data_IF_164302291879
#
_entry.id   IF_164302291879
#
_cell.length_a   1.000
_cell.length_b   1.000
_cell.length_c   1.000
_cell.angle_alpha   90.00
_cell.angle_beta   90.00
_cell.angle_gamma   90.00
#
_symmetry.space_group_name_H-M   'P 1'
#
loop_
_entity.id
_entity.type
_entity.pdbx_description
1 polymer ?
#
# COMPACT_ATOMS: atom_id res chain seq x y z
N UNK A 1 14.16 4.11 -1.74
CA UNK A 1 15.33 4.87 -1.81
C UNK A 1 15.33 6.05 -0.46
N UNK A 2 16.88 6.65 -0.53
CA UNK A 2 17.25 7.42 0.87
C UNK A 2 16.19 8.66 0.73
N UNK A 3 15.62 9.45 1.88
CA UNK A 3 14.94 10.14 2.26
C UNK A 3 13.34 10.28 1.67
N UNK A 4 12.91 9.40 0.92
CA UNK A 4 11.39 9.17 0.69
C UNK A 4 10.30 8.97 1.11
N UNK A 5 9.06 9.09 1.44
CA UNK A 5 8.25 9.53 1.95
C UNK A 5 7.03 8.16 1.29
N UNK A 6 6.96 7.14 2.22
CA UNK A 6 6.19 5.39 1.67
C UNK A 6 4.79 5.49 2.79
N UNK A 7 3.98 5.38 1.63
CA UNK A 7 2.81 4.70 2.57
C UNK A 7 3.03 3.12 2.42
N UNK A 8 2.13 2.36 3.20
CA UNK A 8 2.60 0.91 3.66
C UNK A 8 0.64 1.17 4.17
N UNK A 9 -0.40 1.04 3.57
CA UNK A 9 -1.57 0.82 3.33
C UNK A 9 -2.10 -0.81 3.74
N UNK A 10 -2.83 -0.93 4.44
CA UNK A 10 -3.27 -2.40 5.07
C UNK A 10 -2.38 -3.18 5.73
N UNK A 11 -1.47 -2.93 6.22
CA UNK A 11 -0.02 -2.70 6.59
C UNK A 11 0.02 -3.92 7.31
N UNK A 12 -1.28 -4.49 8.19
CA UNK A 12 -1.21 -6.05 8.89
C UNK A 12 -0.20 -5.91 10.13
N UNK A 13 0.64 -6.77 10.13
CA UNK A 13 1.68 -6.88 11.26
C UNK A 13 3.19 -5.92 10.97
N UNK A 14 3.03 -5.38 9.87
CA UNK A 14 4.40 -4.47 9.38
C UNK A 14 5.19 -5.03 8.42
N UNK A 15 5.24 -5.95 7.39
CA UNK A 15 5.75 -6.56 6.79
C UNK A 15 6.57 -5.62 5.50
N UNK A 16 5.76 -5.22 4.87
CA UNK A 16 6.64 -4.07 3.94
C UNK A 16 7.05 -3.16 4.49
N UNK A 17 6.34 -2.48 5.90
CA UNK A 17 7.16 -1.33 6.43
C UNK A 17 8.47 -1.84 6.98
N UNK A 18 8.45 -2.38 7.53
CA UNK A 18 9.80 -3.38 8.35
C UNK A 18 10.77 -3.66 6.80
N UNK A 19 10.52 -3.80 5.96
CA UNK A 19 11.38 -4.22 4.78
C UNK A 19 11.49 -2.88 3.99
N UNK A 20 10.78 -2.35 4.02
CA UNK A 20 10.68 -0.33 2.87
C UNK A 20 11.75 0.15 4.20
N UNK A 21 11.85 0.35 5.42
CA UNK A 21 12.21 1.17 6.13
C UNK A 21 13.95 1.01 6.05
N UNK A 22 13.96 0.23 5.65
CA UNK A 22 15.98 0.34 5.26
C UNK A 22 15.73 0.98 4.00
N UNK A 23 15.02 0.49 2.93
CA UNK A 23 15.54 1.56 1.88
C UNK A 23 15.17 3.10 1.94
N UNK A 24 13.96 3.31 2.46
CA UNK A 24 14.13 5.11 2.90
C UNK A 24 15.01 5.71 3.82
N UNK A 25 16.21 4.79 4.53
CA UNK A 25 17.06 4.94 5.49
C UNK A 25 16.59 6.29 6.85
N UNK A 26 17.43 6.66 6.98
CA UNK A 26 17.02 7.93 8.16
C UNK A 26 16.69 8.90 8.20
N UNK A 27 17.04 9.09 7.11
CA UNK A 27 16.18 10.44 6.32
C UNK A 27 14.89 10.50 5.87
N UNK A 28 14.24 9.16 5.26
CA UNK A 28 12.91 8.98 4.90
C UNK A 28 12.01 8.63 6.03
N UNK A 29 10.86 8.34 5.47
CA UNK A 29 9.34 8.13 6.11
C UNK A 29 9.08 6.87 5.95
N UNK A 30 7.98 6.14 6.88
CA UNK A 30 7.08 5.54 6.33
C UNK A 30 5.68 5.53 7.56
N UNK A 31 4.56 5.96 6.20
CA UNK A 31 3.43 6.49 7.31
C UNK A 31 2.85 4.57 6.80
N UNK A 32 2.88 3.38 8.30
CA UNK A 32 1.99 2.60 8.02
C UNK A 32 1.02 2.30 8.73
N UNK A 33 -0.15 1.97 7.97
CA UNK A 33 -1.59 2.52 8.25
C UNK A 33 -2.32 0.79 8.26
N UNK A 34 -2.94 0.75 10.02
CA UNK A 34 -3.42 -0.60 9.67
C UNK A 34 -5.25 -0.01 10.78
N UNK A 35 -5.90 -0.96 10.49
CA UNK A 35 -7.40 -0.75 11.70
C UNK A 35 -7.50 -2.10 12.44
N UNK A 36 -6.59 -3.06 12.36
CA UNK A 36 -7.02 -4.52 12.98
C UNK A 36 -6.30 -3.91 14.40
N UNK A 37 -7.02 -4.39 15.60
CA UNK A 37 -6.27 -4.11 17.07
C UNK A 37 -4.83 -4.88 17.66
N UNK A 38 -5.33 -6.19 16.79
CA UNK A 38 -4.15 -7.24 16.88
C UNK A 38 -2.95 -6.55 16.23
N UNK A 39 -3.13 -6.82 14.59
CA UNK A 39 -2.33 -6.36 13.99
C UNK A 39 -1.57 -5.44 14.21
N UNK A 40 -2.08 -4.29 14.84
CA UNK A 40 -1.57 -3.05 15.36
C UNK A 40 -0.36 -3.22 16.25
N UNK A 41 -1.09 -4.21 17.65
CA UNK A 41 -0.23 -4.60 18.75
C UNK A 41 1.11 -4.88 17.88
N UNK A 42 1.09 -6.24 17.20
CA UNK A 42 2.31 -7.05 16.76
C UNK A 42 3.14 -6.44 15.73
N UNK A 43 2.57 -5.16 14.95
CA UNK A 43 2.76 -4.19 14.08
C UNK A 43 4.29 -3.42 14.88
N UNK A 44 3.53 -2.85 16.20
CA UNK A 44 4.51 -1.80 17.34
C UNK A 44 5.52 -2.88 17.67
N UNK A 45 5.48 -4.19 18.15
CA UNK A 45 6.75 -4.86 18.66
C UNK A 45 7.49 -5.09 17.64
N UNK A 46 7.47 -5.58 15.86
CA UNK A 46 8.13 -5.81 15.11
C UNK A 46 8.70 -4.45 14.59
N UNK A 47 8.20 -3.68 14.15
CA UNK A 47 8.89 -1.81 14.18
C UNK A 47 9.41 -1.38 15.70
N UNK A 48 9.46 -1.65 16.57
CA UNK A 48 9.98 -1.18 17.58
C UNK A 48 11.29 -0.21 17.31
N UNK A 49 12.28 -0.66 17.28
CA UNK A 49 13.93 0.01 16.88
C UNK A 49 13.44 0.47 15.26
N UNK A 50 12.27 0.68 14.29
CA UNK A 50 12.57 1.45 13.27
C UNK A 50 11.91 2.84 13.56
N UNK A 51 12.48 4.06 13.69
CA UNK A 51 12.54 5.42 13.85
C UNK A 51 12.08 5.96 12.98
N UNK A 52 11.63 5.65 11.60
CA UNK A 52 11.33 6.16 10.64
C UNK A 52 10.32 5.81 10.03
N UNK A 53 9.28 4.35 10.79
CA UNK A 53 8.50 3.87 10.78
C UNK A 53 7.16 4.61 11.36
N UNK A 54 6.18 5.22 11.15
CA UNK A 54 5.01 5.49 12.02
C UNK A 54 3.54 4.81 11.57
N UNK A 55 3.37 4.24 12.90
CA UNK A 55 2.53 3.39 12.43
C UNK A 55 1.09 3.47 13.39
N UNK A 56 0.06 3.79 12.30
CA UNK A 56 -0.99 4.31 12.54
C UNK A 56 -2.26 3.86 12.80
N UNK A 57 -3.21 3.37 13.88
CA UNK A 57 -4.65 2.87 13.92
C UNK A 57 -5.70 3.15 13.78
N UNK A 58 -5.65 2.88 12.30
CA UNK A 58 -6.97 3.63 11.46
C UNK A 58 -7.54 2.85 10.47
N UNK A 59 -8.94 3.08 9.86
CA UNK A 59 -9.23 2.45 8.55
C UNK A 59 -8.76 3.35 7.73
N UNK A 60 -8.03 2.62 6.18
CA UNK A 60 -7.19 3.02 5.33
C UNK A 60 -8.03 4.59 4.20
N UNK A 61 -9.08 4.16 4.30
CA UNK A 61 -10.27 5.31 3.93
C UNK A 61 -10.10 6.57 4.61
N UNK A 62 -10.72 6.40 5.90
CA UNK A 62 -11.02 7.26 7.00
C UNK A 62 -9.51 7.91 7.29
N UNK A 63 -8.41 7.36 7.32
CA UNK A 63 -6.98 8.15 7.48
C UNK A 63 -6.67 8.77 6.35
N UNK A 64 -6.50 8.71 5.08
CA UNK A 64 -6.56 9.34 3.64
C UNK A 64 -7.43 10.44 3.76
N UNK A 65 -8.66 10.12 4.31
CA UNK A 65 -9.82 11.40 4.14
C UNK A 65 -9.43 12.31 5.42
N UNK A 66 -9.16 11.84 6.12
CA UNK A 66 -9.15 12.80 7.53
C UNK A 66 -7.70 14.18 7.96
N UNK A 67 -7.20 14.64 6.64
CA UNK A 67 -6.27 15.72 6.87
C UNK A 67 -5.75 15.45 5.10
N UNK A 68 -5.10 16.73 4.90
CA UNK A 68 -4.05 17.12 4.00
C UNK A 68 -3.07 15.87 4.06
N UNK A 69 -2.60 14.99 3.05
CA UNK A 69 -1.85 14.36 3.33
C UNK A 69 -0.27 14.79 3.11
N UNK A 70 0.77 14.86 3.39
CA UNK A 70 2.02 15.43 2.60
C UNK A 70 2.01 14.55 1.65
N UNK A 71 2.77 15.08 0.55
CA UNK A 71 3.44 14.34 -0.85
C UNK A 71 3.83 12.79 -0.66
N UNK A 72 3.78 11.91 -1.16
CA UNK A 72 4.07 10.72 -0.86
C UNK A 72 4.76 10.08 -2.40
N UNK A 73 5.78 9.46 -2.24
CA UNK A 73 7.11 8.95 -3.30
C UNK A 73 6.47 7.56 -3.77
N UNK A 74 6.04 6.95 -2.91
CA UNK A 74 5.71 5.16 -3.02
C UNK A 74 4.93 5.40 -2.32
N UNK A 75 3.70 4.38 -2.49
CA UNK A 75 3.02 3.54 -1.78
C UNK A 75 2.65 2.17 -2.25
N UNK A 76 2.54 1.08 -0.94
CA UNK A 76 2.05 -0.17 -1.32
C UNK A 76 1.01 -0.18 -0.05
N UNK A 77 0.37 -1.58 -1.09
CA UNK A 77 -0.92 -1.86 -0.52
C UNK A 77 -1.29 -3.39 -0.90
N UNK A 78 -1.64 -3.52 0.45
CA UNK A 78 -2.29 -4.89 0.11
C UNK A 78 -3.74 -5.37 0.86
N UNK A 79 -4.90 -4.74 0.05
CA UNK A 79 -6.16 -4.42 0.37
C UNK A 79 -7.10 -6.22 0.72
N UNK A 80 -7.79 -5.61 1.40
CA UNK A 80 -8.75 -7.13 1.95
C UNK A 80 -8.96 -7.63 -0.11
N UNK A 81 -9.45 -9.27 0.24
CA UNK A 81 -10.26 -9.75 -1.12
C UNK A 81 -11.25 -8.80 -1.82
N UNK A 82 -11.73 -7.40 -1.12
CA UNK A 82 -12.83 -6.57 -1.96
C UNK A 82 -12.22 -5.44 -2.74
N UNK A 83 -10.77 -5.27 -2.50
CA UNK A 83 -9.88 -4.77 -3.23
C UNK A 83 -9.99 -3.53 -2.68
N UNK A 84 -8.87 -2.69 -2.55
CA UNK A 84 -8.93 -1.07 -1.94
C UNK A 84 -10.27 -0.42 -2.43
N UNK A 85 -11.04 -0.08 -3.55
CA UNK A 85 -12.25 0.20 -3.76
C UNK A 85 -11.87 2.18 -4.31
N UNK A 86 -12.80 2.37 -5.01
CA UNK A 86 -12.76 3.83 -5.34
C UNK A 86 -12.28 4.66 -4.87
N UNK A 87 -12.93 5.02 -3.74
CA UNK A 87 -12.40 6.31 -2.79
C UNK A 87 -10.91 6.13 -2.26
N UNK A 88 -10.62 4.62 -2.32
CA UNK A 88 -8.87 4.74 -1.83
C UNK A 88 -8.13 4.85 -2.79
N UNK A 89 -8.52 4.58 -3.83
CA UNK A 89 -7.82 4.91 -5.23
C UNK A 89 -7.83 6.32 -5.65
N UNK A 90 -9.00 7.14 -5.66
CA UNK A 90 -9.24 8.30 -5.74
C UNK A 90 -7.97 9.38 -4.64
N UNK A 91 -8.43 9.05 -3.77
CA UNK A 91 -7.63 9.21 -3.03
C UNK A 91 -5.92 9.46 -2.89
N UNK A 92 -5.59 8.22 -3.84
CA UNK A 92 -4.16 7.85 -4.04
C UNK A 92 -3.46 8.48 -4.82
N UNK A 93 -3.98 8.95 -6.38
CA UNK A 93 -4.13 9.47 -7.53
C UNK A 93 -3.67 10.83 -7.32
N UNK A 94 -4.16 11.44 -5.90
CA UNK A 94 -3.62 12.89 -5.55
C UNK A 94 -2.27 13.07 -4.54
N UNK A 95 -1.80 12.28 -4.58
CA UNK A 95 -0.57 11.96 -3.42
C UNK A 95 0.60 12.84 -3.88
N UNK A 96 0.54 12.53 -5.42
CA UNK A 96 1.87 12.89 -6.35
C UNK A 96 3.27 11.60 -6.58
N UNK A 97 2.55 10.29 -6.00
CA UNK A 97 2.97 9.51 -5.69
C UNK A 97 3.85 8.60 -7.27
N UNK A 98 4.74 8.39 -7.65
CA UNK A 98 5.65 8.17 -8.83
C UNK A 98 5.02 6.56 -8.80
N UNK A 99 4.80 6.21 -7.89
CA UNK A 99 4.33 4.30 -8.65
C UNK A 99 3.13 4.37 -7.15
N UNK A 100 2.72 3.22 -7.61
CA UNK A 100 1.47 2.40 -6.26
C UNK A 100 2.40 0.92 -6.85
N UNK A 101 2.90 0.20 -5.71
CA UNK A 101 2.67 -1.62 -5.89
C UNK A 101 1.40 -1.73 -5.19
N UNK A 102 0.70 -2.52 -5.53
CA UNK A 102 -0.70 -2.96 -5.42
C UNK A 102 -0.16 -4.82 -5.67
N UNK A 103 -0.20 -5.14 -4.08
CA UNK A 103 -0.29 -6.72 -3.52
C UNK A 103 -2.18 -7.03 -3.08
N UNK A 104 -2.27 -7.88 -4.31
CA UNK A 104 -3.55 -8.51 -4.23
C UNK A 104 -4.02 -10.14 -4.22
N UNK A 105 -4.85 -10.91 -3.60
CA UNK A 105 -4.98 -11.63 -3.49
C UNK A 105 -6.76 -12.42 -4.24
N UNK A 106 -7.21 -11.12 -4.65
CA UNK A 106 -8.09 -11.53 -5.61
C UNK A 106 -8.13 -10.44 -6.79
N UNK A 107 -7.72 -11.79 -8.08
CA UNK A 107 -7.70 -10.84 -9.45
C UNK A 107 -8.48 -9.96 -10.29
N UNK A 108 -10.28 -10.43 -9.48
CA UNK A 108 -11.04 -9.62 -9.99
C UNK A 108 -11.59 -8.42 -9.27
N UNK A 109 -11.49 -8.35 -7.80
CA UNK A 109 -11.22 -6.95 -7.30
C UNK A 109 -10.05 -6.17 -7.45
N UNK A 110 -8.71 -6.66 -8.17
CA UNK A 110 -7.35 -5.90 -8.54
C UNK A 110 -7.82 -5.36 -10.07
N UNK A 111 -8.52 -5.91 -11.12
CA UNK A 111 -8.98 -5.79 -12.83
C UNK A 111 -9.99 -4.34 -12.49
N UNK A 112 -10.80 -4.27 -11.39
CA UNK A 112 -11.97 -3.24 -11.43
C UNK A 112 -10.78 -2.13 -10.61
N UNK A 113 -10.39 -2.28 -9.89
CA UNK A 113 -9.31 -1.00 -8.97
C UNK A 113 -8.16 -0.53 -9.98
N UNK A 114 -7.75 -1.36 -11.07
CA UNK A 114 -6.87 -1.15 -11.64
C UNK A 114 -7.72 -0.46 -13.27
N UNK A 115 -8.94 -0.46 -13.77
CA UNK A 115 -9.90 0.16 -14.06
C UNK A 115 -9.67 1.56 -13.74
N UNK A 116 -10.59 1.38 -12.51
CA UNK A 116 -10.85 2.74 -11.68
C UNK A 116 -9.15 3.75 -11.62
N UNK A 117 -7.96 3.32 -11.77
CA UNK A 117 -6.99 3.90 -11.63
C UNK A 117 -6.82 4.39 -13.42
N UNK A 118 -6.82 3.29 -14.22
CA UNK A 118 -6.96 4.06 -15.34
C UNK A 118 -7.82 5.45 -15.86
N UNK A 119 -8.75 5.40 -15.18
CA UNK A 119 -10.11 6.45 -15.50
C UNK A 119 -9.19 7.61 -14.38
N UNK A 120 -8.39 7.71 -13.87
CA UNK A 120 -7.42 8.60 -13.25
C UNK A 120 -6.46 8.69 -14.35
N UNK A 121 -5.53 8.80 -14.99
CA UNK A 121 -4.66 9.08 -15.79
C UNK A 121 -3.80 8.29 -15.06
N UNK A 122 -3.86 7.17 -14.44
CA UNK A 122 -2.72 5.94 -13.90
C UNK A 122 -2.88 4.55 -15.36
N UNK A 123 -1.42 4.37 -15.23
CA UNK A 123 -1.19 3.16 -16.44
C UNK A 123 -1.44 1.87 -14.74
N UNK A 124 -1.12 0.60 -15.36
CA UNK A 124 -0.52 -0.47 -15.28
C UNK A 124 0.81 -1.17 -16.06
N UNK A 125 1.91 -0.89 -15.11
CA UNK A 125 3.10 -0.61 -15.71
C UNK A 125 3.67 -2.03 -15.64
N UNK A 126 3.51 -2.97 -15.03
CA UNK A 126 3.89 -4.21 -14.48
C UNK A 126 2.80 -4.95 -13.87
N UNK A 127 2.37 -6.42 -14.47
CA UNK A 127 1.48 -7.36 -13.74
C UNK A 127 2.60 -8.78 -13.40
N UNK A 128 2.43 -9.32 -12.20
CA UNK A 128 3.37 -10.71 -11.81
C UNK A 128 1.72 -11.47 -11.07
N UNK A 129 1.94 -12.81 -11.41
CA UNK A 129 1.13 -13.45 -10.62
C UNK A 129 1.95 -14.67 -9.99
N UNK A 130 1.35 -14.73 -8.76
CA UNK A 130 2.67 -16.14 -8.39
C UNK A 130 1.82 -17.30 -7.40
N UNK A 131 1.81 -18.22 -7.94
CA UNK A 131 0.77 -19.70 -7.61
C UNK A 131 1.26 -20.19 -6.04
N UNK A 132 1.04 -19.16 -4.88
CA UNK A 132 1.20 -19.16 -3.31
C UNK A 132 0.48 -20.17 -2.83
N UNK A 133 -0.30 -20.85 -3.26
CA UNK A 133 -1.53 -21.81 -2.35
C UNK A 133 -1.62 -22.72 -3.37
N UNK A 134 -0.66 -23.88 -3.40
CA UNK A 134 -0.61 -25.39 -4.47
C UNK A 134 -2.34 -26.15 -3.85
N UNK A 135 -2.91 -26.37 -4.98
CA UNK A 135 -4.32 -26.95 -4.77
C UNK A 135 -5.52 -25.71 -4.24
N UNK A 136 -5.59 -24.69 -4.49
CA UNK A 136 -6.62 -23.82 -4.60
C UNK A 136 -6.36 -22.82 -5.33
N UNK A 137 -7.97 -22.11 -5.82
CA UNK A 137 -7.97 -21.56 -6.60
C UNK A 137 -7.60 -19.73 -6.76
N UNK A 138 -6.87 -19.68 -5.68
CA UNK A 138 -6.09 -18.20 -4.91
C UNK A 138 -4.61 -18.43 -5.83
N UNK A 139 -4.74 -17.00 -6.40
CA UNK A 139 -3.42 -16.15 -7.35
C UNK A 139 -3.17 -14.98 -6.37
N UNK A 140 -2.06 -14.84 -5.87
CA UNK A 140 -1.66 -13.80 -5.79
C UNK A 140 -0.83 -13.20 -6.47
N UNK A 141 -1.07 -11.28 -6.90
CA UNK A 141 -0.67 -10.54 -8.41
C UNK A 141 0.08 -9.88 -7.02
N UNK A 142 0.82 -9.09 -7.84
CA UNK A 142 1.63 -7.96 -8.10
C UNK A 142 1.67 -7.04 -8.89
N UNK A 143 0.72 -5.73 -8.88
CA UNK A 143 0.82 -5.28 -9.68
C UNK A 143 1.67 -3.25 -9.75
N UNK A 144 2.17 -2.94 -10.45
CA UNK A 144 3.02 -1.61 -10.80
C UNK A 144 2.07 -1.02 -11.78
N UNK A 145 1.47 0.35 -10.65
CA UNK A 145 0.73 1.55 -11.40
C UNK A 145 1.67 2.42 -11.41
N UNK A 146 1.55 3.55 -12.40
CA UNK A 146 2.20 4.37 -12.46
C UNK A 146 1.54 5.60 -13.38
N UNK A 147 1.49 7.36 -12.99
CA UNK A 147 1.03 8.18 -14.01
C UNK A 147 1.32 7.86 -15.25
N UNK A 148 0.23 7.75 -16.15
CA UNK A 148 0.66 8.51 -17.26
C UNK A 148 1.20 10.16 -17.38
N UNK A 149 2.26 9.91 -17.95
CA UNK A 149 2.81 11.12 -18.32
C UNK A 149 2.64 12.25 -19.67
#
# INVERSE_FOLDING_TARGET
>A
MPGEHLLDLYAGVGLFAGCLAADVGAGGLVDAVEHDSGAVRDARRNLHDLPQVRLHAARVDTWLSARPLPQCDLVVLDPPRSGAGRTVVDALTRLGARAVAYVACDPAALARDVGTFGGLGWRLSTLRAFDLFPMTHHVECVALLQPIS
#
